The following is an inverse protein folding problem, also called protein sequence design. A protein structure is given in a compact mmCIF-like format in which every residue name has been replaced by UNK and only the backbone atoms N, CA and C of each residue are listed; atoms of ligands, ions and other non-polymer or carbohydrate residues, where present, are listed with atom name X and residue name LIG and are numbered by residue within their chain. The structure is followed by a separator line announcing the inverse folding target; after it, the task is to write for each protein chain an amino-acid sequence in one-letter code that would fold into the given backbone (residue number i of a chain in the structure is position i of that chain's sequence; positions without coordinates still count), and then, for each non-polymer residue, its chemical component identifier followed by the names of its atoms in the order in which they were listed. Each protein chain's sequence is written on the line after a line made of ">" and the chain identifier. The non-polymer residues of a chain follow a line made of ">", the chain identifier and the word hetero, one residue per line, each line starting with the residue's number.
data_IF_287826463064
#
_entry.id   IF_287826463064
#
_cell.length_a   1.000
_cell.length_b   1.000
_cell.length_c   1.000
_cell.angle_alpha   90.00
_cell.angle_beta   90.00
_cell.angle_gamma   90.00
#
_symmetry.space_group_name_H-M   'P 1'
#
loop_
_entity.id
_entity.type
_entity.pdbx_description
1 polymer ?
#
# COMPACT_ATOMS: atom_id res chain seq x y z
N UNK A 1 -2.82 -11.59 32.48
CA UNK A 1 -2.19 -9.98 32.29
C UNK A 1 -1.62 -9.88 30.91
N UNK A 2 -2.26 -9.74 29.40
CA UNK A 2 -1.61 -9.45 28.39
C UNK A 2 -1.28 -8.12 27.49
N UNK A 3 -0.52 -7.81 26.99
CA UNK A 3 -0.11 -6.24 26.81
C UNK A 3 0.76 -6.23 25.42
N UNK A 4 -0.14 -5.08 25.01
CA UNK A 4 0.76 -4.65 23.46
C UNK A 4 1.60 -3.59 23.57
N UNK A 5 2.75 -3.68 23.70
CA UNK A 5 3.46 -2.44 23.34
C UNK A 5 3.81 -2.15 21.70
N UNK A 6 3.80 -0.80 21.06
CA UNK A 6 4.34 -0.61 20.46
C UNK A 6 6.10 0.01 20.57
N UNK A 7 7.32 -0.19 19.61
CA UNK A 7 8.31 0.57 20.17
C UNK A 7 9.02 1.75 20.09
N UNK A 8 8.97 2.51 20.60
CA UNK A 8 9.37 3.97 20.54
C UNK A 8 8.82 4.36 21.96
N UNK A 9 9.15 5.43 21.87
CA UNK A 9 9.47 6.35 23.08
C UNK A 9 7.96 7.42 24.00
N UNK A 10 6.88 7.40 23.14
CA UNK A 10 5.67 7.54 23.43
C UNK A 10 4.86 6.69 23.02
N UNK A 11 4.86 5.25 22.78
CA UNK A 11 4.50 4.16 22.37
C UNK A 11 3.08 3.69 22.91
N UNK A 12 2.06 3.27 22.37
CA UNK A 12 0.94 2.47 22.31
C UNK A 12 1.12 1.69 23.02
N UNK A 13 0.62 1.77 24.24
CA UNK A 13 0.10 0.48 25.14
C UNK A 13 -1.17 0.10 25.41
N UNK A 14 -1.62 -1.19 24.69
CA UNK A 14 -2.98 -1.54 25.04
C UNK A 14 -2.47 -2.90 25.88
N UNK A 15 -3.46 -2.72 27.15
CA UNK A 15 -2.90 -3.70 28.02
C UNK A 15 -4.52 -4.36 28.61
N UNK A 16 -4.72 -5.59 29.02
CA UNK A 16 -5.33 -6.43 29.95
C UNK A 16 -5.59 -7.21 30.49
N UNK A 17 -6.19 -6.88 31.91
CA UNK A 17 -6.17 -7.67 32.86
C UNK A 17 -7.87 -8.47 33.10
N UNK A 18 -7.35 -9.50 33.15
CA UNK A 18 -8.11 -10.74 33.78
C UNK A 18 -8.65 -11.12 35.03
N UNK A 19 -8.24 -10.39 35.83
CA UNK A 19 -8.67 -10.28 37.53
C UNK A 19 -10.12 -9.17 37.63
N UNK A 20 -9.11 -7.99 36.65
CA UNK A 20 -10.67 -6.62 37.03
C UNK A 20 -11.56 -6.84 35.76
N UNK A 21 -11.07 -7.86 34.80
CA UNK A 21 -11.91 -7.57 33.16
C UNK A 21 -11.56 -6.19 32.73
N UNK A 22 -10.42 -5.41 33.42
CA UNK A 22 -10.25 -4.11 32.74
C UNK A 22 -8.98 -4.36 31.51
N UNK A 23 -9.32 -3.56 30.26
CA UNK A 23 -8.77 -2.78 29.42
C UNK A 23 -8.15 -1.34 29.54
N UNK A 24 -7.01 -1.50 30.18
CA UNK A 24 -6.07 -0.15 30.02
C UNK A 24 -5.67 0.03 28.52
N UNK A 25 -6.01 1.52 27.75
CA UNK A 25 -5.34 1.93 26.57
C UNK A 25 -4.54 3.55 26.92
N UNK A 26 -3.04 3.49 26.93
CA UNK A 26 -2.43 4.81 26.70
C UNK A 26 -1.71 4.86 25.92
N UNK A 27 -1.76 5.96 25.23
CA UNK A 27 -1.26 6.85 23.86
C UNK A 27 -1.72 6.17 22.47
N UNK A 28 -2.82 5.35 22.39
CA UNK A 28 -3.33 4.68 20.93
C UNK A 28 -4.25 5.34 20.35
N UNK A 29 -4.54 5.28 19.11
CA UNK A 29 -4.89 5.76 18.60
C UNK A 29 -6.68 5.03 18.73
N UNK A 30 -7.60 5.62 18.82
CA UNK A 30 -9.34 4.57 18.58
C UNK A 30 -9.64 3.86 17.16
N UNK A 31 -8.12 3.72 16.45
CA UNK A 31 -8.30 2.58 15.56
C UNK A 31 -7.77 1.59 15.97
N UNK A 32 -6.62 1.28 17.06
CA UNK A 32 -5.94 0.17 17.79
C UNK A 32 -6.90 0.06 18.72
N UNK A 33 -7.43 -1.45 18.43
CA UNK A 33 -8.27 -1.79 19.49
C UNK A 33 -8.05 -3.80 19.56
N UNK A 34 -9.03 -4.44 20.75
CA UNK A 34 -9.23 -5.52 20.34
C UNK A 34 -9.68 -6.17 18.96
N UNK A 35 -9.52 -7.04 19.04
CA UNK A 35 -10.29 -7.29 17.60
C UNK A 35 -11.64 -8.61 18.33
N UNK A 36 -11.29 -9.31 19.45
CA UNK A 36 -12.24 -10.75 20.05
C UNK A 36 -12.00 -10.01 21.64
N UNK A 37 -12.76 -10.19 22.89
CA UNK A 37 -12.71 -10.29 23.79
C UNK A 37 -11.44 -11.01 24.21
N UNK A 38 -10.72 -9.76 24.73
CA UNK A 38 -9.26 -10.30 25.13
C UNK A 38 -8.70 -11.72 26.04
N UNK A 39 -9.80 -11.92 27.09
CA UNK A 39 -9.71 -13.18 27.48
C UNK A 39 -10.27 -14.63 26.84
N UNK A 40 -10.84 -14.30 25.71
CA UNK A 40 -11.22 -15.44 24.63
C UNK A 40 -9.95 -15.38 23.63
N UNK A 41 -9.40 -14.52 23.01
CA UNK A 41 -8.52 -13.99 22.42
C UNK A 41 -7.84 -12.71 22.24
N UNK A 42 -6.51 -12.77 22.31
CA UNK A 42 -5.87 -10.79 22.72
C UNK A 42 -4.97 -10.67 21.43
N UNK A 43 -6.21 -10.61 20.44
CA UNK A 43 -6.25 -10.55 19.40
C UNK A 43 -5.91 -9.02 19.04
N UNK A 44 -4.96 -8.65 18.64
CA UNK A 44 -4.53 -6.57 18.31
C UNK A 44 -5.12 -6.86 17.01
N UNK A 45 -5.78 -5.38 16.53
CA UNK A 45 -6.43 -4.62 15.89
C UNK A 45 -6.28 -3.49 15.29
N UNK A 46 -5.34 -3.39 14.17
CA UNK A 46 -5.79 -1.95 13.76
C UNK A 46 -6.45 -1.66 12.74
N UNK A 47 -7.57 -0.68 12.76
CA UNK A 47 -8.22 -0.43 11.41
C UNK A 47 -8.68 1.52 11.39
N UNK A 48 -8.68 1.71 10.24
CA UNK A 48 -7.79 1.26 9.32
C UNK A 48 -6.22 1.67 9.33
N UNK A 49 -5.55 0.75 8.31
CA UNK A 49 -3.96 0.92 8.60
C UNK A 49 -3.67 2.36 7.92
N UNK A 50 -2.36 2.74 8.58
CA UNK A 50 -2.09 4.00 7.63
C UNK A 50 -0.16 3.89 7.72
N UNK A 51 0.52 4.55 6.86
CA UNK A 51 2.01 4.40 6.93
C UNK A 51 2.81 4.58 7.69
N UNK A 52 2.38 5.60 8.65
CA UNK A 52 2.95 5.27 10.74
C UNK A 52 2.61 4.88 11.34
N UNK A 53 1.96 3.60 11.31
CA UNK A 53 1.40 2.83 12.16
C UNK A 53 2.54 1.61 12.03
N UNK A 54 3.69 1.83 10.92
CA UNK A 54 4.77 0.93 10.53
C UNK A 54 5.77 0.69 11.84
N UNK A 55 5.66 -0.35 12.61
CA UNK A 55 6.78 -0.53 13.76
C UNK A 55 7.18 -2.16 13.93
N UNK A 56 7.84 -2.25 15.05
CA UNK A 56 8.13 -3.71 16.04
C UNK A 56 6.78 -3.35 17.06
N UNK A 57 5.88 -4.59 17.22
CA UNK A 57 5.33 -4.52 18.23
C UNK A 57 5.44 -5.91 18.97
N UNK A 58 5.26 -5.63 20.54
CA UNK A 58 5.50 -6.78 21.26
C UNK A 58 4.08 -7.05 21.90
N UNK A 59 3.91 -8.16 21.70
CA UNK A 59 2.56 -8.89 23.10
C UNK A 59 3.80 -9.37 23.97
N UNK A 60 2.94 -8.82 25.09
CA UNK A 60 3.93 -9.63 26.70
C UNK A 60 2.85 -10.26 27.36
N UNK A 61 2.94 -11.50 27.61
CA UNK A 61 1.30 -12.39 28.74
C UNK A 61 2.30 -12.93 29.87
N UNK A 62 1.69 -12.52 30.97
CA UNK A 62 2.10 -12.88 32.03
C UNK A 62 0.62 -13.49 32.58
N UNK A 63 1.26 -14.86 33.23
CA UNK A 63 0.27 -15.91 33.72
C UNK A 63 0.87 -16.44 34.92
N UNK A 64 0.30 -17.87 35.71
CA UNK A 64 0.69 -18.49 36.45
C UNK A 64 1.89 -19.13 36.44
N UNK A 65 1.75 -19.26 34.76
CA UNK A 65 3.13 -20.44 34.07
C UNK A 65 4.54 -19.61 33.73
N UNK A 66 4.56 -18.50 33.59
CA UNK A 66 5.53 -17.63 33.25
C UNK A 66 5.38 -16.26 32.43
N UNK A 67 6.10 -15.28 32.25
CA UNK A 67 5.99 -14.16 31.27
C UNK A 67 6.68 -14.70 30.04
N UNK A 68 5.64 -14.38 28.87
CA UNK A 68 5.86 -14.85 27.63
C UNK A 68 5.86 -13.68 26.55
N UNK A 69 6.92 -13.53 25.76
CA UNK A 69 6.82 -11.84 24.81
C UNK A 69 7.22 -13.05 23.23
N UNK A 70 6.29 -11.87 22.86
CA UNK A 70 6.16 -12.28 21.08
C UNK A 70 6.60 -10.82 20.30
N UNK A 71 7.10 -10.97 19.12
CA UNK A 71 7.69 -9.46 18.50
C UNK A 71 6.78 -9.97 17.14
N UNK A 72 6.69 -9.15 16.87
CA UNK A 72 5.56 -8.68 15.40
C UNK A 72 6.47 -7.58 14.36
N UNK A 73 6.76 -7.38 13.39
CA UNK A 73 7.00 -6.35 12.47
C UNK A 73 5.75 -6.06 11.60
N UNK A 74 5.69 -4.83 11.65
CA UNK A 74 4.24 -4.38 10.74
C UNK A 74 5.22 -3.26 9.47
N UNK A 75 4.84 -4.32 8.06
CA UNK A 75 5.33 -3.47 7.14
C UNK A 75 3.80 -2.79 6.51
N UNK A 76 3.49 -1.54 5.91
CA UNK A 76 2.97 -1.07 5.78
C UNK A 76 2.76 -1.40 3.56
N UNK A 77 2.21 -1.62 2.93
CA UNK A 77 1.84 -1.82 1.56
C UNK A 77 1.08 -1.13 0.83
N UNK A 78 1.41 0.00 0.17
CA UNK A 78 0.65 0.93 -0.92
C UNK A 78 0.44 0.83 -2.30
N UNK A 79 -0.43 -0.02 -3.08
CA UNK A 79 -0.87 -0.34 -4.15
C UNK A 79 -0.42 1.44 -5.33
N UNK A 80 0.15 1.26 -6.11
CA UNK A 80 0.55 2.46 -6.67
C UNK A 80 -0.78 2.80 -8.22
N UNK A 81 -1.04 3.90 -8.19
CA UNK A 81 -1.60 4.34 -9.41
C UNK A 81 -0.72 4.79 -10.50
N UNK A 82 -1.32 3.42 -11.44
CA UNK A 82 -0.64 3.23 -12.77
C UNK A 82 -0.73 4.31 -13.77
N UNK A 83 -0.31 4.79 -14.46
CA UNK A 83 -0.41 5.84 -16.00
C UNK A 83 -0.09 5.40 -17.32
N UNK A 84 -0.59 4.96 -18.14
CA UNK A 84 -0.06 5.35 -19.40
C UNK A 84 -0.21 6.21 -20.59
N UNK A 85 0.88 6.83 -21.05
CA UNK A 85 0.79 8.21 -21.67
C UNK A 85 1.43 7.89 -22.66
N UNK A 86 1.67 8.79 -23.94
CA UNK A 86 2.41 8.71 -25.27
C UNK A 86 2.15 10.65 -25.56
N UNK A 87 3.31 10.93 -25.55
CA UNK A 87 4.12 12.33 -25.97
C UNK A 87 3.94 12.34 -27.53
N UNK A 88 3.72 13.54 -28.19
CA UNK A 88 3.73 13.78 -29.28
C UNK A 88 5.22 13.54 -30.11
N UNK A 89 6.06 13.23 -29.54
CA UNK A 89 7.68 12.51 -29.93
C UNK A 89 7.26 10.54 -30.22
N UNK A 90 6.36 10.41 -29.82
CA UNK A 90 5.75 9.15 -30.12
C UNK A 90 6.47 8.01 -28.81
N UNK A 91 6.86 8.60 -27.64
CA UNK A 91 7.53 8.12 -26.35
C UNK A 91 6.27 7.60 -25.91
N UNK A 92 6.21 6.17 -25.44
CA UNK A 92 5.02 6.24 -24.38
C UNK A 92 5.68 6.57 -22.71
N UNK A 93 5.13 6.39 -21.96
CA UNK A 93 5.59 6.63 -20.37
C UNK A 93 4.26 5.84 -19.38
N UNK A 94 4.91 4.87 -19.09
CA UNK A 94 4.24 4.31 -17.92
C UNK A 94 4.91 4.71 -16.86
N UNK A 95 3.90 5.01 -16.10
CA UNK A 95 4.38 5.72 -14.07
C UNK A 95 3.11 5.18 -13.23
N UNK A 96 4.00 4.27 -12.58
CA UNK A 96 3.53 3.50 -10.97
C UNK A 96 4.00 4.52 -9.95
N UNK A 97 2.74 5.36 -9.58
CA UNK A 97 3.04 6.27 -8.76
C UNK A 97 2.66 6.45 -6.95
N UNK A 98 3.39 6.45 -6.26
CA UNK A 98 2.91 6.42 -4.74
C UNK A 98 3.24 4.69 -4.13
N UNK A 99 3.58 4.34 -5.12
CA UNK A 99 3.49 2.47 -4.56
C UNK A 99 4.36 2.36 -3.24
N UNK A 100 4.09 1.50 -2.62
CA UNK A 100 5.40 0.86 -1.71
C UNK A 100 5.21 -0.38 -1.42
N UNK A 101 6.22 -1.10 -1.77
CA UNK A 101 7.70 -1.03 -2.16
C UNK A 101 7.31 -0.10 -3.21
N UNK A 102 8.76 0.16 -3.58
CA UNK A 102 8.67 0.69 -5.59
C UNK A 102 7.97 -0.56 -6.61
N UNK A 103 7.11 -0.46 -7.30
CA UNK A 103 6.50 -1.08 -8.56
C UNK A 103 7.80 -1.24 -9.21
N UNK A 104 7.83 -2.43 -10.25
CA UNK A 104 8.09 -2.68 -11.22
C UNK A 104 7.91 -2.56 -12.78
N UNK A 105 8.22 -2.16 -13.58
CA UNK A 105 7.71 -1.64 -15.06
C UNK A 105 8.49 -2.76 -15.98
N UNK A 106 7.67 -2.95 -16.87
CA UNK A 106 8.17 -4.21 -17.84
C UNK A 106 7.42 -3.89 -19.09
N UNK A 107 7.92 -3.47 -20.18
CA UNK A 107 7.32 -3.26 -21.35
C UNK A 107 7.26 -4.64 -22.50
N UNK A 108 6.03 -4.88 -22.83
CA UNK A 108 5.78 -5.75 -24.28
C UNK A 108 5.54 -5.06 -25.99
N UNK A 109 6.26 -4.92 -26.77
CA UNK A 109 7.69 -5.59 -26.71
C UNK A 109 8.76 -4.84 -26.02
N UNK A 110 10.16 -5.52 -25.76
CA UNK A 110 11.03 -4.64 -24.88
C UNK A 110 11.91 -4.11 -25.93
N UNK A 111 12.32 -2.81 -25.29
CA UNK A 111 13.31 -2.15 -26.49
C UNK A 111 14.67 -1.82 -25.00
N UNK A 112 15.50 -1.49 -26.33
CA UNK A 112 16.56 -1.45 -25.61
C UNK A 112 16.61 -0.04 -25.06
N UNK A 113 15.82 1.09 -26.07
CA UNK A 113 15.30 2.48 -25.47
C UNK A 113 14.85 2.65 -24.59
N UNK A 114 15.07 1.97 -23.03
CA UNK A 114 14.39 2.31 -22.27
C UNK A 114 14.75 3.43 -21.27
N UNK A 115 14.06 4.76 -20.41
CA UNK A 115 14.59 5.13 -19.39
C UNK A 115 13.81 4.65 -18.14
N UNK A 116 14.48 5.11 -17.07
CA UNK A 116 14.11 4.55 -15.80
C UNK A 116 13.95 5.53 -14.86
N UNK A 117 13.04 6.22 -13.94
CA UNK A 117 13.59 7.12 -13.19
C UNK A 117 12.71 6.82 -12.05
N UNK A 118 13.33 7.19 -10.97
CA UNK A 118 12.66 6.78 -9.46
C UNK A 118 12.79 7.79 -8.63
N UNK A 119 11.80 8.19 -7.73
CA UNK A 119 11.13 9.32 -7.13
C UNK A 119 10.83 9.05 -5.61
N UNK A 120 12.05 8.95 -4.96
CA UNK A 120 11.53 8.69 -3.37
C UNK A 120 10.58 9.91 -2.66
N UNK A 121 9.45 9.71 -2.24
CA UNK A 121 8.41 10.28 -1.65
C UNK A 121 8.74 10.52 0.05
N UNK A 122 8.41 11.91 1.01
CA UNK A 122 8.97 11.24 2.22
C UNK A 122 8.09 10.88 3.51
N UNK A 123 7.04 9.94 2.39
CA UNK A 123 6.09 9.27 3.20
C UNK A 123 6.52 8.12 2.98
N UNK A 124 7.51 7.52 2.76
CA UNK A 124 8.07 6.26 1.85
C UNK A 124 7.70 5.72 1.09
N UNK A 125 6.33 6.28 0.28
CA UNK A 125 6.56 5.61 -1.49
C UNK A 125 7.61 6.25 -2.03
N UNK A 126 7.44 5.24 -3.32
CA UNK A 126 8.00 5.29 -4.63
C UNK A 126 7.22 5.62 -5.35
N UNK A 127 7.50 6.78 -6.26
CA UNK A 127 6.72 6.87 -7.89
C UNK A 127 8.17 6.09 -9.19
N UNK A 128 8.09 5.04 -9.81
CA UNK A 128 8.92 4.66 -10.72
C UNK A 128 7.71 5.18 -11.74
N UNK A 129 8.79 5.64 -12.96
CA UNK A 129 8.32 6.33 -14.71
C UNK A 129 9.14 5.90 -15.27
N UNK A 130 8.72 4.82 -16.19
CA UNK A 130 9.48 4.36 -17.26
C UNK A 130 8.97 4.93 -18.73
N UNK A 131 10.10 5.22 -19.56
CA UNK A 131 9.84 5.54 -21.14
C UNK A 131 9.98 4.62 -21.76
N UNK A 132 9.39 4.54 -22.93
CA UNK A 132 9.50 3.28 -23.99
C UNK A 132 9.71 4.41 -25.51
N UNK A 133 10.64 4.48 -26.11
CA UNK A 133 10.58 4.81 -27.47
C UNK A 133 10.53 3.76 -28.32
N UNK A 134 9.63 3.78 -29.04
CA UNK A 134 9.81 2.41 -30.13
C UNK A 134 10.27 3.64 -31.38
N UNK A 135 10.61 1.70 -32.47
CA UNK A 135 11.17 2.16 -33.61
C UNK A 135 10.39 2.59 -34.29
N UNK A 136 10.66 3.89 -35.04
CA UNK A 136 10.07 4.67 -36.01
C UNK A 136 9.43 3.70 -37.17
N UNK A 137 10.21 2.89 -37.34
CA UNK A 137 10.53 1.78 -38.80
C UNK A 137 9.89 0.22 -38.21
N UNK A 138 9.28 0.29 -37.18
CA UNK A 138 8.34 -1.12 -36.58
C UNK A 138 7.18 -0.90 -37.07
N UNK A 139 6.75 -2.10 -37.18
CA UNK A 139 5.34 -2.56 -37.47
C UNK A 139 4.32 -2.56 -36.43
N UNK A 140 5.06 -1.94 -35.31
CA UNK A 140 4.48 -1.92 -33.76
C UNK A 140 3.63 -1.05 -33.58
N UNK A 141 2.22 -1.84 -33.63
CA UNK A 141 0.75 -0.43 -33.46
C UNK A 141 0.71 -0.60 -31.89
N UNK A 142 1.40 -1.14 -30.85
CA UNK A 142 0.67 -1.68 -30.38
C UNK A 142 2.02 -1.63 -28.77
N UNK A 143 2.06 -1.20 -27.94
CA UNK A 143 3.44 -1.15 -26.73
C UNK A 143 1.97 -1.28 -25.63
N UNK A 144 2.30 -2.35 -24.41
CA UNK A 144 2.04 -2.56 -23.37
C UNK A 144 3.06 -2.38 -22.27
N UNK A 145 2.61 -1.19 -21.33
CA UNK A 145 3.00 -1.65 -19.70
C UNK A 145 2.47 -2.70 -19.05
N UNK A 146 3.40 -3.68 -18.55
CA UNK A 146 3.61 -4.40 -17.25
C UNK A 146 3.90 -3.61 -16.18
N UNK A 147 2.94 -3.74 -14.90
CA UNK A 147 3.36 -3.25 -13.51
C UNK A 147 3.23 -4.26 -13.05
N UNK A 148 4.19 -4.50 -12.07
CA UNK A 148 4.20 -5.70 -11.10
C UNK A 148 4.77 -5.28 -9.88
N UNK A 149 3.47 -5.64 -8.75
CA UNK A 149 4.15 -4.32 -7.34
C UNK A 149 2.73 -6.05 -6.17
N UNK A 150 3.95 -6.01 -5.22
CA UNK A 150 2.89 -7.15 -4.02
C UNK A 150 1.43 -6.96 -3.98
N UNK A 151 0.70 -5.55 -3.79
CA UNK A 151 -0.07 -5.16 -3.90
C UNK A 151 -1.17 -5.78 -5.15
N UNK A 152 -1.00 -5.27 -6.46
CA UNK A 152 -1.49 -5.54 -7.83
C UNK A 152 -0.70 -5.82 -8.76
N UNK A 153 -0.57 -6.14 -9.79
CA UNK A 153 -0.28 -6.76 -10.58
C UNK A 153 -1.38 -5.85 -11.78
N UNK A 154 -0.72 -4.83 -13.03
CA UNK A 154 -1.50 -3.60 -13.67
C UNK A 154 -1.13 -3.99 -14.84
N UNK A 155 -1.62 -4.09 -16.22
CA UNK A 155 -1.56 -4.27 -17.47
C UNK A 155 -2.22 -3.37 -18.20
N UNK A 156 -1.29 -2.02 -18.90
CA UNK A 156 -1.98 -0.84 -19.72
C UNK A 156 -1.79 -1.22 -21.00
N UNK A 157 -2.35 -1.28 -22.20
CA UNK A 157 -1.91 -1.40 -23.47
C UNK A 157 -2.29 0.37 -24.29
N UNK A 158 -1.35 0.25 -25.48
CA UNK A 158 -1.60 2.10 -26.03
C UNK A 158 -1.16 1.35 -27.55
N UNK A 159 -1.74 2.15 -28.50
CA UNK A 159 -1.84 1.94 -29.73
C UNK A 159 -1.01 3.46 -30.19
N UNK A 160 0.17 3.38 -31.25
CA UNK A 160 1.15 4.31 -31.12
C UNK A 160 0.93 4.89 -32.49
N UNK A 161 -0.12 3.98 -33.17
CA UNK A 161 -0.51 4.76 -34.46
C UNK A 161 -1.07 6.14 -34.39
N UNK A 162 -2.04 6.13 -33.62
CA UNK A 162 -2.53 7.95 -33.30
C UNK A 162 -2.15 8.35 -32.28
N UNK A 163 -1.78 10.27 -33.06
CA UNK A 163 -1.41 11.24 -32.49
C UNK A 163 -2.62 11.84 -31.92
N UNK A 164 -3.49 11.11 -30.69
CA UNK A 164 -4.79 11.80 -30.34
C UNK A 164 -4.55 12.67 -29.11
N UNK A 165 -4.73 13.27 -29.65
CA UNK A 165 -5.31 15.15 -28.81
C UNK A 165 -6.30 14.52 -28.05
N UNK A 166 -5.68 14.76 -26.57
CA UNK A 166 -6.81 15.32 -25.54
C UNK A 166 -8.26 14.12 -25.79
N UNK A 167 -8.22 13.03 -24.26
CA UNK A 167 -8.94 12.53 -23.80
C UNK A 167 -9.89 13.09 -23.78
N UNK A 168 -11.16 12.93 -24.26
CA UNK A 168 -12.32 14.21 -23.76
C UNK A 168 -12.66 13.75 -22.36
N UNK A 169 -12.31 14.85 -21.49
CA UNK A 169 -13.04 14.82 -20.54
C UNK A 169 -14.71 14.55 -20.57
N UNK A 170 -14.90 13.18 -20.56
CA UNK A 170 -16.52 12.81 -19.73
C UNK A 170 -16.56 13.84 -19.09
N UNK A 171 -17.57 15.29 -19.17
CA UNK A 171 -18.06 15.63 -18.53
C UNK A 171 -19.56 15.00 -18.53
N UNK A 172 -19.28 14.00 -17.22
CA UNK A 172 -20.57 13.42 -16.91
C UNK A 172 -21.72 14.48 -15.93
N UNK A 173 -22.11 15.02 -16.18
CA UNK A 173 -22.87 16.23 -15.98
C UNK A 173 -24.02 15.33 -15.04
N UNK A 174 -23.69 15.10 -13.77
CA UNK A 174 -24.58 14.20 -13.15
C UNK A 174 -24.42 14.56 -11.62
N UNK A 175 -25.11 15.24 -10.97
CA UNK A 175 -25.19 15.11 -9.44
C UNK A 175 -24.93 14.41 -7.90
N UNK A 176 -24.33 14.44 -7.20
CA UNK A 176 -24.36 14.07 -5.85
C UNK A 176 -23.70 13.22 -5.39
N UNK A 177 -22.38 13.01 -5.15
CA UNK A 177 -22.22 12.38 -4.04
C UNK A 177 -21.72 10.59 -4.19
N UNK A 178 -20.86 10.34 -4.76
CA UNK A 178 -20.30 9.16 -4.83
C UNK A 178 -18.90 8.97 -4.31
N UNK A 179 -18.43 9.13 -2.74
CA UNK A 179 -17.50 8.88 -2.33
C UNK A 179 -16.98 7.34 -2.76
N UNK A 180 -16.32 7.25 -3.47
CA UNK A 180 -15.41 6.14 -4.23
C UNK A 180 -14.55 5.64 -3.07
N UNK A 181 -14.83 5.08 -1.79
CA UNK A 181 -13.79 4.43 -0.81
C UNK A 181 -13.43 3.66 -1.56
N UNK A 182 -12.37 4.12 -2.73
CA UNK A 182 -11.61 2.61 -3.17
C UNK A 182 -10.22 2.80 -2.30
N UNK A 183 -10.59 2.26 -0.83
CA UNK A 183 -9.86 1.83 -0.56
C UNK A 183 -9.73 0.15 -0.08
N UNK A 184 -8.74 0.09 -0.24
CA UNK A 184 -8.60 -1.69 -0.18
C UNK A 184 -7.78 -1.54 1.52
N UNK A 185 -9.14 -1.42 2.33
CA UNK A 185 -8.83 -1.57 3.72
C UNK A 185 -8.48 -2.19 4.13
N UNK A 186 -7.47 -2.57 4.52
CA UNK A 186 -6.46 -3.40 4.92
C UNK A 186 -6.61 -3.65 6.70
N UNK A 187 -7.09 -4.83 6.63
CA UNK A 187 -7.48 -5.31 8.41
C UNK A 187 -6.60 -6.11 8.75
N UNK A 188 -4.85 -5.34 9.63
CA UNK A 188 -4.09 -6.35 9.97
C UNK A 188 -4.42 -7.11 11.74
N UNK A 189 -4.22 -7.97 11.88
CA UNK A 189 -4.59 -8.79 12.60
C UNK A 189 -3.28 -9.37 13.43
N UNK A 190 -3.17 -9.22 14.58
CA UNK A 190 -2.07 -9.64 15.13
C UNK A 190 -2.00 -10.52 16.64
N UNK A 191 -1.94 -11.78 16.55
CA UNK A 191 -2.17 -12.83 17.43
C UNK A 191 -1.52 -12.96 17.93
N UNK A 192 -1.51 -13.28 19.61
CA UNK A 192 -0.40 -13.41 20.56
C UNK A 192 -0.33 -14.98 20.94
N UNK A 193 -0.10 -15.61 20.22
CA UNK A 193 0.56 -16.80 20.33
C UNK A 193 2.02 -17.64 19.74
#
# INVERSE_FOLDING_TARGET
>A
MVTWKMKCSTCCLLAYRSDRNETRKVNCSERMMWKYSPDSDPAFRIYPVNLGDEANYTCEVVNTAGNFLFFSSLTVIVPPTVTLTCDKSRVAVCQASAGKPAADISWIPPSNHTTEEEVHHPNGTVTRVSSYVGWVNSTLRNVTCLVTHPATNQTLSLDLSYPFSRLPYLLIGGSASVAAVSGVILCLIFRCR
#
